data_IF_469811468440
#
_entry.id   IF_469811468440
#
_cell.length_a   1.000
_cell.length_b   1.000
_cell.length_c   1.000
_cell.angle_alpha   90.00
_cell.angle_beta   90.00
_cell.angle_gamma   90.00
#
_symmetry.space_group_name_H-M   'P 1'
#
loop_
_entity.id
_entity.type
_entity.pdbx_description
1 polymer ?
#
# COMPACT_ATOMS: atom_id res chain seq x y z
N UNK A 1 -4.53 -12.24 -15.06
CA UNK A 1 -5.63 -12.28 -14.84
C UNK A 1 -6.08 -13.95 -15.16
N UNK A 2 -7.26 -14.64 -14.70
CA UNK A 2 -7.86 -16.00 -15.08
C UNK A 2 -9.00 -15.62 -16.05
N UNK A 3 -8.42 -16.21 -16.79
CA UNK A 3 -9.81 -16.42 -17.90
C UNK A 3 -11.08 -16.61 -17.38
N UNK A 4 -11.37 -17.76 -16.29
CA UNK A 4 -13.18 -17.50 -15.61
C UNK A 4 -12.99 -16.03 -14.76
N UNK A 5 -12.12 -15.43 -14.24
CA UNK A 5 -12.30 -14.73 -13.31
C UNK A 5 -13.09 -13.05 -15.00
N UNK A 6 -11.99 -12.89 -15.90
CA UNK A 6 -12.60 -11.67 -16.98
C UNK A 6 -13.62 -12.57 -17.71
N UNK A 7 -14.25 -13.60 -17.54
CA UNK A 7 -15.34 -13.83 -18.34
C UNK A 7 -16.74 -13.40 -17.30
N UNK A 8 -16.28 -13.57 -16.50
CA UNK A 8 -17.83 -13.47 -15.04
C UNK A 8 -17.97 -11.82 -15.04
N UNK A 9 -16.45 -11.35 -15.14
CA UNK A 9 -16.36 -9.43 -15.26
C UNK A 9 -17.01 -8.76 -16.50
N UNK A 10 -16.44 -9.52 -17.20
CA UNK A 10 -17.38 -8.91 -18.45
C UNK A 10 -18.65 -9.10 -18.77
N UNK A 11 -18.97 -10.22 -18.34
CA UNK A 11 -20.42 -10.76 -18.96
C UNK A 11 -21.19 -9.78 -17.33
N UNK A 12 -20.77 -9.66 -16.60
CA UNK A 12 -21.32 -8.32 -15.41
C UNK A 12 -21.44 -6.95 -15.64
N UNK A 13 -20.35 -6.61 -16.88
CA UNK A 13 -20.19 -5.32 -17.24
C UNK A 13 -21.25 -4.69 -18.32
N UNK A 14 -21.34 -6.03 -19.10
CA UNK A 14 -22.41 -6.32 -19.98
C UNK A 14 -23.90 -5.96 -19.58
N UNK A 15 -24.56 -6.94 -18.15
CA UNK A 15 -25.42 -6.65 -18.33
C UNK A 15 -25.46 -5.30 -17.43
N UNK A 16 -24.72 -4.64 -16.89
CA UNK A 16 -24.74 -3.08 -16.64
C UNK A 16 -24.71 -2.29 -17.89
N UNK A 17 -24.83 -2.05 -19.16
CA UNK A 17 -25.06 -1.45 -20.96
C UNK A 17 -24.06 -1.37 -21.03
N UNK A 18 -22.32 -1.81 -20.35
CA UNK A 18 -21.59 -1.53 -21.23
C UNK A 18 -21.23 -2.60 -22.40
N UNK A 19 -21.02 -1.97 -23.67
CA UNK A 19 -21.08 -2.99 -24.58
C UNK A 19 -19.83 -3.46 -24.67
N UNK A 20 -19.77 -4.53 -25.38
CA UNK A 20 -18.46 -5.90 -25.71
C UNK A 20 -17.80 -4.61 -26.81
N UNK A 21 -17.88 -3.36 -27.55
CA UNK A 21 -16.68 -2.96 -28.41
C UNK A 21 -16.34 -2.10 -27.30
N UNK A 22 -17.04 -1.48 -26.20
CA UNK A 22 -16.22 -0.22 -25.36
C UNK A 22 -15.15 -1.25 -24.41
N UNK A 23 -15.85 -2.51 -24.24
CA UNK A 23 -14.43 -3.38 -23.73
C UNK A 23 -13.37 -3.83 -24.50
N UNK A 24 -13.95 -4.16 -25.55
CA UNK A 24 -12.51 -4.27 -26.25
C UNK A 24 -11.87 -2.88 -26.68
N UNK A 25 -12.56 -1.86 -26.82
CA UNK A 25 -11.42 -0.45 -26.92
C UNK A 25 -10.76 0.15 -25.48
N UNK A 26 -11.35 -0.52 -24.64
CA UNK A 26 -10.77 -0.31 -23.43
C UNK A 26 -9.41 -0.99 -22.75
N UNK A 27 -9.32 -2.13 -23.16
CA UNK A 27 -8.48 -3.33 -23.34
C UNK A 27 -7.46 -3.02 -24.65
N UNK A 28 -7.36 -2.76 -25.51
CA UNK A 28 -6.93 -2.15 -26.76
C UNK A 28 -5.87 -1.23 -26.44
N UNK A 29 -6.54 -0.18 -25.25
CA UNK A 29 -5.35 0.82 -24.76
C UNK A 29 -4.81 0.34 -23.73
N UNK A 30 -5.06 -0.17 -23.02
CA UNK A 30 -4.31 -1.55 -21.64
C UNK A 30 -2.99 -1.36 -22.04
N UNK A 31 -2.47 -0.65 -21.45
CA UNK A 31 -0.65 -0.88 -21.47
C UNK A 31 -0.14 -1.80 -20.11
N UNK A 32 0.73 -2.60 -20.11
CA UNK A 32 0.91 -3.80 -19.28
C UNK A 32 2.41 -3.66 -19.44
N UNK A 33 3.56 -3.50 -18.54
CA UNK A 33 4.29 -4.02 -18.18
C UNK A 33 5.30 -4.86 -17.49
N UNK A 34 4.93 -5.77 -17.98
CA UNK A 34 5.48 -7.33 -16.97
C UNK A 34 7.13 -7.32 -16.22
N UNK A 35 7.67 -7.32 -15.41
CA UNK A 35 8.79 -7.88 -15.22
C UNK A 35 8.70 -9.17 -14.75
N UNK A 36 9.38 -10.06 -15.45
CA UNK A 36 10.08 -11.52 -14.83
C UNK A 36 11.22 -11.40 -14.15
N UNK A 37 10.80 -11.88 -12.86
CA UNK A 37 11.90 -11.95 -11.56
C UNK A 37 12.55 -13.51 -11.51
N UNK A 38 13.47 -13.29 -11.81
CA UNK A 38 14.75 -15.14 -11.52
C UNK A 38 14.43 -15.30 -9.75
N UNK A 39 15.03 -16.22 -9.97
CA UNK A 39 14.94 -17.17 -8.57
C UNK A 39 15.54 -16.13 -7.12
N UNK A 40 16.42 -15.53 -7.36
CA UNK A 40 17.38 -15.11 -6.86
C UNK A 40 17.22 -13.61 -6.64
N UNK A 41 15.78 -13.15 -7.39
CA UNK A 41 15.34 -11.76 -7.02
C UNK A 41 14.71 -11.01 -6.54
N UNK A 42 14.84 -10.12 -5.46
CA UNK A 42 13.75 -9.86 -4.16
C UNK A 42 12.91 -9.06 -4.90
N UNK A 43 11.80 -9.56 -5.26
CA UNK A 43 10.60 -8.81 -5.49
C UNK A 43 10.47 -6.87 -4.97
N UNK A 44 10.67 -6.80 -3.59
CA UNK A 44 10.65 -6.09 -3.04
C UNK A 44 11.60 -5.20 -3.60
N UNK A 45 12.70 -5.04 -3.62
CA UNK A 45 14.04 -4.54 -4.16
C UNK A 45 13.54 -3.72 -5.35
N UNK A 46 13.42 -4.78 -6.21
CA UNK A 46 12.89 -4.42 -7.96
C UNK A 46 11.96 -3.39 -7.92
N UNK A 47 11.00 -3.61 -7.06
CA UNK A 47 9.93 -2.92 -6.97
C UNK A 47 10.26 -1.27 -6.21
N UNK A 48 11.18 -1.11 -4.86
CA UNK A 48 12.06 0.14 -4.88
C UNK A 48 12.85 0.53 -5.73
N UNK A 49 13.35 0.11 -6.64
CA UNK A 49 14.53 0.31 -7.83
C UNK A 49 13.90 1.16 -8.66
N UNK A 50 12.18 1.03 -9.71
CA UNK A 50 11.44 1.15 -10.40
C UNK A 50 10.51 2.53 -9.69
N UNK A 51 10.03 2.79 -8.43
CA UNK A 51 9.45 3.63 -7.73
C UNK A 51 10.86 4.86 -7.79
N UNK A 52 12.05 4.23 -7.52
CA UNK A 52 12.97 5.65 -7.61
C UNK A 52 13.64 6.39 -9.48
N UNK A 53 12.84 6.12 -10.17
CA UNK A 53 13.05 6.32 -11.61
C UNK A 53 11.88 7.31 -12.08
N UNK A 54 11.07 7.78 -11.60
CA UNK A 54 9.55 8.47 -11.86
C UNK A 54 9.56 9.66 -10.60
N UNK A 55 8.30 9.89 -10.51
CA UNK A 55 7.56 10.77 -9.58
C UNK A 55 7.84 9.70 -8.08
N UNK A 56 8.51 10.34 -6.74
CA UNK A 56 8.83 9.99 -6.16
C UNK A 56 7.93 9.08 -5.12
N UNK A 57 7.00 7.97 -4.80
CA UNK A 57 6.26 7.56 -3.99
C UNK A 57 6.83 8.00 -2.74
N UNK A 58 5.64 8.73 -1.62
CA UNK A 58 5.67 9.07 -0.50
C UNK A 58 6.15 7.79 0.49
N UNK A 59 6.93 7.91 1.62
CA UNK A 59 7.13 7.15 2.73
C UNK A 59 6.02 6.19 2.75
N UNK A 60 4.32 6.70 2.99
CA UNK A 60 3.45 6.11 2.91
C UNK A 60 2.98 4.95 1.78
N UNK A 61 2.86 5.62 0.98
CA UNK A 61 2.55 4.61 -0.27
C UNK A 61 3.57 3.85 -0.16
N UNK A 62 5.20 4.15 -0.03
CA UNK A 62 6.31 2.64 0.12
C UNK A 62 5.75 1.80 1.12
N UNK A 63 5.04 2.09 2.12
CA UNK A 63 5.45 1.48 3.44
C UNK A 63 3.86 0.60 3.27
N UNK A 64 2.86 1.30 2.51
CA UNK A 64 1.26 0.58 2.04
C UNK A 64 1.72 -0.97 1.14
N UNK A 65 2.92 -0.94 0.34
CA UNK A 65 2.81 -1.39 -1.10
C UNK A 65 3.41 -2.50 -0.27
N UNK A 66 4.60 -1.88 0.48
CA UNK A 66 5.62 -3.49 1.44
C UNK A 66 4.62 -3.95 2.48
N UNK A 67 3.64 -3.60 3.09
CA UNK A 67 2.65 -3.84 3.91
C UNK A 67 1.26 -5.34 3.02
N UNK A 68 1.14 -4.21 2.21
CA UNK A 68 0.28 -5.24 1.13
C UNK A 68 0.73 -6.24 0.26
N UNK A 69 1.92 -6.55 -0.21
CA UNK A 69 2.81 -7.52 -1.00
C UNK A 69 2.24 -8.75 -0.30
N UNK A 70 1.69 -8.97 0.17
CA UNK A 70 1.17 -10.45 0.45
C UNK A 70 0.23 -11.18 -1.08
N UNK A 71 1.13 -11.85 -1.36
CA UNK A 71 -0.15 -12.41 -2.10
C UNK A 71 -1.40 -13.54 -2.12
N UNK A 72 -1.83 -13.87 -0.85
CA UNK A 72 -2.60 -14.84 -0.21
C UNK A 72 -4.25 -13.77 0.24
N UNK A 73 -3.31 -12.64 1.02
CA UNK A 73 -4.52 -12.11 1.91
C UNK A 73 -4.37 -10.76 1.77
N UNK A 74 -3.91 -9.81 0.69
CA UNK A 74 -3.85 -8.37 -0.02
C UNK A 74 -5.33 -7.76 0.54
N UNK A 75 -6.24 -8.23 -0.33
CA UNK A 75 -7.98 -7.35 -0.18
C UNK A 75 -8.17 -7.67 0.89
N UNK A 76 -8.11 -8.97 1.73
CA UNK A 76 -8.60 -8.81 3.16
C UNK A 76 -7.80 -8.01 4.19
N UNK A 77 -6.52 -7.95 3.87
CA UNK A 77 -5.64 -6.89 4.60
C UNK A 77 -6.08 -5.69 4.35
N UNK A 78 -6.16 -5.06 2.92
CA UNK A 78 -6.27 -3.90 2.40
C UNK A 78 -7.80 -3.01 2.92
N UNK A 79 -9.10 -3.83 3.19
CA UNK A 79 -10.41 -3.48 3.62
C UNK A 79 -10.13 -3.70 5.25
N UNK A 80 -9.37 -4.26 5.65
CA UNK A 80 -9.69 -4.73 6.92
C UNK A 80 -8.86 -3.64 8.13
N UNK A 81 -7.45 -3.29 7.44
CA UNK A 81 -6.78 -2.55 8.36
C UNK A 81 -6.14 -1.72 7.59
N UNK A 82 -5.90 -1.19 6.05
CA UNK A 82 -5.43 -0.16 5.25
C UNK A 82 -6.48 0.79 5.05
N UNK A 83 -7.43 0.71 4.64
CA UNK A 83 -8.75 1.80 4.15
C UNK A 83 -8.80 2.20 5.97
N UNK A 84 -9.24 1.85 6.75
CA UNK A 84 -9.78 2.08 7.98
C UNK A 84 -8.22 3.21 8.43
N UNK A 85 -6.94 2.85 8.46
CA UNK A 85 -5.58 3.71 8.61
C UNK A 85 -5.85 5.06 7.93
N UNK A 86 -5.98 4.99 6.56
CA UNK A 86 -6.16 5.97 5.73
C UNK A 86 -7.34 6.87 5.94
N UNK A 87 -8.39 6.46 6.07
CA UNK A 87 -9.55 7.11 6.10
C UNK A 87 -9.50 7.98 7.60
N UNK A 88 -8.47 7.31 8.68
CA UNK A 88 -8.41 8.42 9.65
C UNK A 88 -7.37 9.30 9.55
N UNK A 89 -6.50 9.08 8.98
CA UNK A 89 -5.32 10.12 8.63
C UNK A 89 -5.40 10.85 7.57
N UNK A 90 -5.74 10.51 6.49
CA UNK A 90 -5.43 11.71 5.12
C UNK A 90 -6.69 12.73 5.46
N UNK A 91 -6.06 13.60 5.32
CA UNK A 91 -6.97 14.87 5.24
C UNK A 91 -7.18 15.65 3.95
N UNK A 92 -8.06 16.36 3.29
CA UNK A 92 -7.60 16.73 1.68
C UNK A 92 -7.27 15.69 0.71
N UNK A 93 -7.30 14.60 0.67
CA UNK A 93 -6.76 14.00 -0.39
C UNK A 93 -5.12 14.01 -0.02
N UNK A 94 -4.11 14.53 1.13
CA UNK A 94 -2.82 14.19 1.08
C UNK A 94 -2.15 13.48 1.69
N UNK A 95 -0.80 12.74 1.52
CA UNK A 95 -0.35 11.64 2.15
C UNK A 95 0.17 12.53 3.54
N UNK A 96 0.48 13.73 3.12
CA UNK A 96 1.54 14.63 4.57
C UNK A 96 0.87 13.78 5.88
N UNK A 97 -0.20 13.83 6.10
CA UNK A 97 -0.88 13.67 7.86
C UNK A 97 -0.06 11.77 8.01
N UNK A 98 -0.51 11.22 6.37
CA UNK A 98 0.32 9.73 7.01
C UNK A 98 1.71 9.58 6.47
N UNK A 99 2.60 10.26 6.02
CA UNK A 99 3.80 10.31 6.34
C UNK A 99 4.50 10.99 7.69
N UNK A 100 4.18 11.90 8.25
CA UNK A 100 4.06 12.18 9.68
C UNK A 100 3.29 11.56 10.45
N UNK A 101 2.68 10.73 10.20
CA UNK A 101 2.10 9.59 11.29
C UNK A 101 3.01 8.43 11.41
N UNK A 102 3.52 7.90 10.41
CA UNK A 102 4.46 6.94 10.20
C UNK A 102 6.00 7.28 10.99
N UNK A 103 6.43 8.74 10.89
CA UNK A 103 7.67 9.33 11.14
C UNK A 103 7.60 9.00 12.51
N UNK A 104 5.90 9.98 13.21
CA UNK A 104 6.11 9.51 14.61
C UNK A 104 5.67 8.29 15.21
N UNK A 105 4.90 7.15 14.43
CA UNK A 105 5.06 5.95 15.08
C UNK A 105 6.76 5.34 15.26
N UNK A 106 7.25 5.16 14.33
CA UNK A 106 8.94 5.07 14.50
C UNK A 106 9.49 5.87 15.52
N UNK A 107 9.58 7.13 15.49
CA UNK A 107 10.24 7.72 16.63
C UNK A 107 10.00 7.16 18.39
N UNK A 108 8.39 6.66 17.99
CA UNK A 108 7.94 5.95 19.55
C UNK A 108 7.98 5.06 19.89
N UNK A 109 8.33 4.26 18.51
CA UNK A 109 9.13 2.64 19.17
C UNK A 109 10.77 2.59 19.09
N UNK A 110 11.09 3.49 18.40
CA UNK A 110 12.86 3.26 18.31
C UNK A 110 13.20 4.00 19.34
N UNK A 111 12.63 4.82 19.67
CA UNK A 111 12.83 6.30 21.22
C UNK A 111 14.16 7.17 20.47
N UNK A 112 13.67 7.12 19.49
CA UNK A 112 15.09 7.91 18.62
C UNK A 112 14.54 9.02 17.65
N UNK A 113 14.98 10.25 16.86
CA UNK A 113 14.77 11.07 15.54
C UNK A 113 14.84 10.19 14.54
N UNK A 114 14.15 10.01 13.57
CA UNK A 114 13.93 9.78 12.49
C UNK A 114 13.78 10.70 11.66
N UNK A 115 14.86 10.65 10.30
CA UNK A 115 14.90 11.54 9.40
C UNK A 115 13.78 11.40 7.94
N UNK A 116 12.75 12.16 7.51
CA UNK A 116 11.76 11.71 6.83
C UNK A 116 12.40 10.78 5.46
N UNK A 117 13.80 11.28 4.95
CA UNK A 117 14.44 10.44 4.16
C UNK A 117 14.34 9.04 4.27
N UNK A 118 14.35 8.50 5.57
CA UNK A 118 14.92 7.39 6.43
C UNK A 118 13.71 6.32 6.59
N UNK A 119 12.26 7.49 6.68
CA UNK A 119 11.34 6.67 7.02
C UNK A 119 10.90 4.86 6.92
N UNK A 120 10.48 5.31 5.48
CA UNK A 120 10.77 3.89 4.55
C UNK A 120 11.93 2.68 5.64
N UNK A 121 12.98 2.92 5.13
CA UNK A 121 14.14 1.76 5.39
C UNK A 121 14.12 1.71 6.89
N UNK A 122 13.96 2.53 7.87
CA UNK A 122 13.62 2.22 9.17
C UNK A 122 12.64 1.34 9.85
N UNK A 123 11.60 1.74 8.87
CA UNK A 123 10.27 1.02 9.03
C UNK A 123 10.40 -0.87 8.72
N UNK A 124 10.83 -1.17 7.88
CA UNK A 124 11.02 -2.06 6.54
C UNK A 124 12.35 -2.78 8.09
N UNK A 125 13.31 -1.60 8.48
CA UNK A 125 14.23 -2.66 9.54
C UNK A 125 13.12 -3.24 11.21
N UNK A 126 12.68 -2.53 11.16
CA UNK A 126 11.45 -2.34 12.56
C UNK A 126 10.86 -3.21 12.02
N UNK A 127 10.15 -3.67 11.22
CA UNK A 127 9.19 -5.03 10.73
C UNK A 127 10.09 -6.24 10.89
N UNK A 128 11.17 -6.24 9.85
CA UNK A 128 12.32 -7.55 10.18
C UNK A 128 12.51 -7.79 11.53
N UNK A 129 13.01 -6.86 11.86
CA UNK A 129 13.49 -7.18 13.55
C UNK A 129 12.45 -7.59 14.51
N UNK A 130 11.42 -7.07 14.77
CA UNK A 130 10.47 -7.62 15.33
C UNK A 130 9.49 -8.72 14.86
N UNK A 131 9.96 -9.13 13.51
CA UNK A 131 9.21 -10.50 12.87
C UNK A 131 7.59 -10.40 12.94
N UNK A 132 7.82 -9.23 12.44
CA UNK A 132 6.02 -8.81 11.99
C UNK A 132 5.37 -9.52 10.81
N UNK A 133 4.63 -10.14 10.99
CA UNK A 133 3.95 -10.90 9.58
C UNK A 133 3.11 -9.38 9.63
N UNK A 134 2.80 -9.36 7.56
CA UNK A 134 2.11 -8.08 7.28
C UNK A 134 0.83 -7.94 8.16
N UNK A 135 -0.03 -8.94 8.35
CA UNK A 135 -1.28 -8.51 9.19
C UNK A 135 -0.70 -8.30 10.45
N UNK A 136 0.05 -9.03 11.41
CA UNK A 136 0.21 -8.05 12.74
C UNK A 136 0.68 -6.69 12.84
N UNK A 137 1.61 -6.04 12.28
CA UNK A 137 2.30 -4.73 11.33
C UNK A 137 0.66 -3.91 11.14
N UNK A 138 0.21 -4.22 10.07
CA UNK A 138 -0.94 -3.37 9.97
C UNK A 138 -2.44 -3.39 11.31
N UNK A 139 -2.11 -4.29 12.17
CA UNK A 139 -3.25 -4.30 13.29
C UNK A 139 -2.44 -3.44 14.32
N UNK A 140 -1.18 -3.64 14.68
CA UNK A 140 -0.51 -2.76 15.32
C UNK A 140 -0.46 -1.30 14.73
N UNK A 141 -0.63 -0.63 13.70
CA UNK A 141 -0.04 0.59 13.08
C UNK A 141 -1.85 0.88 12.81
N UNK A 142 -3.05 0.20 12.88
CA UNK A 142 -4.37 0.71 12.92
C UNK A 142 -4.75 1.03 14.53
N UNK A 143 -3.85 0.19 15.40
CA UNK A 143 -3.92 0.84 16.92
C UNK A 143 -3.36 1.97 17.32
N UNK A 144 -2.23 2.50 16.63
CA UNK A 144 -1.27 4.06 16.48
C UNK A 144 -2.22 4.92 15.88
N UNK A 145 -2.71 4.47 14.89
CA UNK A 145 -3.52 5.45 13.82
C UNK A 145 -4.80 5.71 14.71
N UNK A 146 -4.95 5.37 15.62
CA UNK A 146 -6.48 5.83 16.65
C UNK A 146 -5.99 6.57 17.51
N UNK A 147 -4.53 5.93 17.84
CA UNK A 147 -4.33 7.24 19.33
C UNK A 147 -3.79 8.30 19.11
N UNK A 148 -2.84 8.66 17.17
CA UNK A 148 -2.43 9.28 16.86
C UNK A 148 -3.80 10.65 16.54
N UNK A 149 -4.62 9.96 15.63
CA UNK A 149 -6.12 10.77 15.28
C UNK A 149 -6.73 11.45 16.72
N UNK A 150 -6.71 10.92 17.68
CA UNK A 150 -7.44 11.38 18.65
C UNK A 150 -6.14 12.44 19.41
N UNK A 151 -4.73 12.31 19.42
CA UNK A 151 -3.96 13.68 19.66
C UNK A 151 -3.99 15.24 19.22
N UNK A 152 -4.34 14.55 17.47
CA UNK A 152 -4.18 15.55 16.35
C UNK A 152 -5.66 15.94 16.19
N UNK A 153 -6.56 15.26 16.03
CA UNK A 153 -8.14 15.87 16.86
C UNK A 153 -8.53 16.81 17.40
N UNK A 154 -7.68 17.08 18.43
CA UNK A 154 -8.01 17.82 19.81
C UNK A 154 -7.60 19.21 19.51
N UNK A 155 -7.16 20.27 18.43
CA UNK A 155 -6.61 20.51 17.77
C UNK A 155 -7.16 21.88 16.95
#
# INVERSE_FOLDING_TARGET
>A
MNYQVAKKTFASWIKSGITPFEILNALRKLQVVGINLDQEDDPQVIFESINSTGVALTNSDLIRNFLLMDDHNQDQLFDTYWIPIETLLRRNNSNNDLDQFFRQYLITKKNSTIMERKVYFEFVDLFKKQRFTHESALQELKTYAKIYAKIYASF
#
